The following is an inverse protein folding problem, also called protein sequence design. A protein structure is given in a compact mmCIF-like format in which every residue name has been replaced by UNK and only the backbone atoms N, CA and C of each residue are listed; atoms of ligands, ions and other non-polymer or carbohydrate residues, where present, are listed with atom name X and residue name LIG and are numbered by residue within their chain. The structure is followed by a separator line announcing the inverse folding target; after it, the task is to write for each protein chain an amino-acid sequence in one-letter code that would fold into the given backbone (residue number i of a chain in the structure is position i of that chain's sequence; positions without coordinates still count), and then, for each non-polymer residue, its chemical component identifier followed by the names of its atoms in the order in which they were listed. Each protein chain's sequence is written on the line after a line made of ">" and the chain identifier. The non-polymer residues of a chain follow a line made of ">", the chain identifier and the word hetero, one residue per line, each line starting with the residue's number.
data_IF_876786052666
#
_entry.id   IF_876786052666
#
_cell.length_a   1.000
_cell.length_b   1.000
_cell.length_c   1.000
_cell.angle_alpha   90.00
_cell.angle_beta   90.00
_cell.angle_gamma   90.00
#
_symmetry.space_group_name_H-M   'P 1'
#
loop_
_entity.id
_entity.type
_entity.pdbx_description
1 polymer ?
#
# COMPACT_ATOMS: atom_id res chain seq x y z
N UNK A 1 10.81 6.53 -5.66
CA UNK A 1 11.97 6.08 -6.59
C UNK A 1 10.83 4.72 -7.78
N UNK A 2 11.27 3.48 -7.07
CA UNK A 2 10.54 2.20 -7.66
C UNK A 2 9.32 2.63 -9.16
N UNK A 3 8.64 2.96 -8.36
CA UNK A 3 7.37 3.88 -8.70
C UNK A 3 7.46 4.82 -9.70
N UNK A 4 8.14 5.71 -9.37
CA UNK A 4 8.35 6.65 -10.29
C UNK A 4 9.27 6.43 -11.86
N UNK A 5 10.09 5.07 -11.57
CA UNK A 5 10.80 4.74 -12.61
C UNK A 5 9.78 3.67 -13.40
N UNK A 6 9.09 3.02 -12.83
CA UNK A 6 7.60 2.30 -12.95
C UNK A 6 6.75 3.27 -14.16
N UNK A 7 7.00 4.44 -13.88
CA UNK A 7 5.84 5.45 -14.33
C UNK A 7 6.35 6.10 -15.68
N UNK A 8 7.95 5.94 -15.57
CA UNK A 8 8.69 6.85 -16.15
C UNK A 8 8.24 6.74 -17.67
N UNK A 9 7.42 6.94 -18.40
CA UNK A 9 7.19 6.32 -19.73
C UNK A 9 7.41 7.33 -20.89
N UNK A 10 8.09 8.87 -20.49
CA UNK A 10 8.25 9.79 -21.37
C UNK A 10 9.73 9.57 -20.85
N UNK A 11 10.52 9.19 -20.18
CA UNK A 11 11.82 9.52 -19.54
C UNK A 11 12.85 8.98 -20.59
N UNK A 12 14.10 9.22 -21.48
CA UNK A 12 15.05 9.03 -22.12
C UNK A 12 15.91 8.57 -21.44
N UNK A 13 16.50 7.15 -21.87
CA UNK A 13 17.87 6.50 -21.23
C UNK A 13 16.59 5.00 -21.16
N UNK A 14 17.88 4.28 -20.05
CA UNK A 14 18.00 2.86 -20.40
C UNK A 14 17.30 2.68 -18.46
N UNK A 15 16.40 3.46 -17.84
CA UNK A 15 15.38 4.03 -16.73
C UNK A 15 14.39 4.12 -17.13
N UNK A 16 14.31 4.28 -18.81
CA UNK A 16 12.97 4.85 -18.94
C UNK A 16 12.50 4.65 -20.48
N UNK A 17 11.16 5.23 -20.68
CA UNK A 17 10.61 4.50 -21.77
C UNK A 17 10.08 3.48 -21.79
N UNK A 18 10.68 2.58 -22.60
CA UNK A 18 10.16 1.25 -22.71
C UNK A 18 9.19 0.20 -20.94
N UNK A 19 8.68 -0.28 -21.19
CA UNK A 19 8.35 -1.26 -20.51
C UNK A 19 9.90 -1.70 -19.99
N UNK A 20 10.80 -2.40 -20.39
CA UNK A 20 12.01 -3.10 -20.53
C UNK A 20 12.81 -2.15 -19.75
N UNK A 21 12.78 -1.25 -19.86
CA UNK A 21 13.79 -0.25 -19.20
C UNK A 21 13.30 0.48 -17.82
N UNK A 22 12.14 0.64 -17.79
CA UNK A 22 11.32 1.12 -16.70
C UNK A 22 11.03 0.09 -15.49
N UNK A 23 11.10 -1.25 -15.74
CA UNK A 23 11.05 -2.08 -15.00
C UNK A 23 12.84 -2.68 -15.01
N UNK A 24 13.79 -2.57 -15.74
CA UNK A 24 15.22 -2.97 -15.50
C UNK A 24 16.01 -2.47 -14.09
N UNK A 25 15.37 -1.49 -12.71
CA UNK A 25 16.29 -1.29 -11.88
C UNK A 25 15.29 -1.93 -10.96
N UNK A 26 14.54 -2.28 -10.98
CA UNK A 26 13.80 -3.20 -10.12
C UNK A 26 14.18 -4.74 -10.36
N UNK A 27 13.82 -5.52 -11.64
CA UNK A 27 14.54 -6.11 -11.54
C UNK A 27 16.04 -6.85 -11.36
N UNK A 28 16.73 -6.14 -11.91
CA UNK A 28 18.56 -6.28 -11.96
C UNK A 28 19.12 -6.32 -10.09
N UNK A 29 18.32 -5.31 -9.92
CA UNK A 29 18.32 -5.03 -8.19
C UNK A 29 18.15 -6.80 -7.52
N UNK A 30 16.52 -7.21 -8.34
CA UNK A 30 16.24 -8.70 -7.33
C UNK A 30 17.67 -9.69 -7.70
N UNK A 31 17.94 -9.79 -8.71
CA UNK A 31 18.72 -10.48 -9.87
C UNK A 31 20.25 -10.24 -8.72
N UNK A 32 20.86 -9.15 -8.34
CA UNK A 32 22.11 -8.83 -7.47
C UNK A 32 21.97 -9.22 -6.46
N UNK A 33 20.71 -9.48 -5.78
CA UNK A 33 20.73 -9.55 -4.47
C UNK A 33 20.26 -10.65 -4.51
N UNK A 34 19.85 -11.78 -4.61
CA UNK A 34 19.87 -13.24 -4.95
C UNK A 34 21.51 -13.79 -5.18
N UNK A 35 22.18 -13.15 -6.52
CA UNK A 35 23.31 -13.75 -6.65
C UNK A 35 24.53 -13.90 -5.11
N UNK A 36 24.01 -12.65 -4.67
CA UNK A 36 24.84 -12.06 -3.29
C UNK A 36 24.99 -12.62 -1.82
N UNK A 37 23.17 -13.11 -1.91
CA UNK A 37 22.64 -13.53 -0.84
C UNK A 37 21.68 -14.45 -0.96
N UNK A 38 22.08 -15.89 -1.44
CA UNK A 38 21.10 -16.62 -1.77
C UNK A 38 20.07 -17.01 -1.50
N UNK A 39 20.42 -17.34 -0.09
CA UNK A 39 19.26 -17.82 1.33
C UNK A 39 18.42 -16.19 1.75
N UNK A 40 18.49 -15.29 1.03
CA UNK A 40 17.77 -14.33 1.48
C UNK A 40 16.43 -14.32 1.03
N UNK A 41 14.98 -14.10 1.81
CA UNK A 41 13.67 -14.07 1.53
C UNK A 41 13.82 -13.07 1.04
N UNK A 42 13.80 -13.00 -0.43
CA UNK A 42 13.40 -11.75 -1.65
C UNK A 42 12.00 -11.11 -1.17
N UNK A 43 11.13 -10.20 -1.12
CA UNK A 43 10.09 -9.71 -0.77
C UNK A 43 9.77 -8.54 -1.46
N UNK A 44 8.64 -7.87 -2.23
CA UNK A 44 8.85 -6.71 -2.52
C UNK A 44 7.34 -5.85 -2.10
N UNK A 45 7.14 -4.63 -2.25
CA UNK A 45 6.18 -3.63 -1.80
C UNK A 45 5.39 -3.14 -3.18
N UNK A 46 5.01 -3.65 -3.92
CA UNK A 46 4.42 -2.99 -5.02
C UNK A 46 3.16 -2.31 -5.39
N UNK A 47 3.17 -1.11 -6.15
CA UNK A 47 2.38 -0.55 -6.31
C UNK A 47 1.35 -0.96 -8.19
N UNK A 48 0.38 -1.81 -7.36
CA UNK A 48 -0.49 -2.04 -8.77
C UNK A 48 -0.80 -0.99 -9.78
N UNK A 49 -1.17 -0.03 -9.16
CA UNK A 49 -1.35 1.29 -9.78
C UNK A 49 -1.19 2.63 -8.63
N UNK A 50 -0.63 3.68 -9.85
CA UNK A 50 -0.34 4.86 -9.03
C UNK A 50 -2.08 5.57 -9.24
N UNK A 51 -3.09 5.24 -9.91
CA UNK A 51 -4.13 5.68 -9.81
C UNK A 51 -4.07 7.34 -10.22
N UNK A 52 -3.30 7.50 -10.69
CA UNK A 52 -3.05 9.36 -11.28
C UNK A 52 -3.35 9.00 -13.03
N UNK A 53 -3.47 9.80 -13.62
CA UNK A 53 -4.36 9.57 -15.06
C UNK A 53 -3.80 10.49 -16.09
N UNK A 54 -2.15 10.74 -16.07
CA UNK A 54 -1.37 11.09 -16.77
C UNK A 54 -0.32 10.56 -17.62
N UNK A 55 0.98 11.00 -18.95
CA UNK A 55 1.44 10.70 -19.48
C UNK A 55 2.29 9.96 -18.60
N UNK A 56 2.91 9.78 -17.72
CA UNK A 56 3.93 9.45 -16.76
C UNK A 56 3.02 8.53 -15.57
N UNK A 57 2.78 7.20 -15.94
CA UNK A 57 1.53 6.42 -15.30
C UNK A 57 2.15 5.43 -15.30
N UNK A 58 1.48 4.41 -13.96
CA UNK A 58 1.89 3.34 -13.61
C UNK A 58 0.97 2.68 -13.28
N UNK A 59 -0.08 1.48 -14.39
CA UNK A 59 -1.13 0.69 -14.16
C UNK A 59 -2.40 1.39 -14.31
N UNK A 60 -1.86 2.03 -15.90
CA UNK A 60 -3.31 3.30 -16.13
C UNK A 60 -2.42 3.27 -17.84
N UNK A 61 -3.58 3.29 -18.74
CA UNK A 61 -3.68 3.44 -19.83
C UNK A 61 -4.98 4.53 -20.83
N UNK A 62 -4.53 5.35 -21.71
CA UNK A 62 -5.16 5.74 -22.42
C UNK A 62 -6.00 5.71 -23.56
N UNK A 63 -6.95 5.48 -23.25
CA UNK A 63 -8.22 5.06 -23.92
C UNK A 63 -7.75 5.05 -25.85
N UNK A 64 -7.43 4.44 -26.42
CA UNK A 64 -7.26 4.73 -27.93
C UNK A 64 -8.36 5.65 -28.57
N UNK A 65 -9.76 4.58 -28.58
CA UNK A 65 -11.23 5.03 -29.04
C UNK A 65 -11.43 6.57 -28.59
N UNK A 66 -11.64 6.55 -27.22
CA UNK A 66 -12.00 7.76 -26.30
C UNK A 66 -10.91 8.81 -25.86
N UNK A 67 -9.74 8.66 -25.35
CA UNK A 67 -9.00 9.17 -25.25
C UNK A 67 -9.03 9.45 -23.52
N UNK A 68 -9.76 8.59 -22.88
CA UNK A 68 -9.95 8.96 -21.64
C UNK A 68 -8.72 7.96 -21.04
N UNK A 69 -8.35 8.45 -19.92
CA UNK A 69 -7.69 7.10 -19.07
C UNK A 69 -8.18 6.29 -18.38
N UNK A 70 -7.84 4.61 -18.13
CA UNK A 70 -8.55 4.30 -17.46
C UNK A 70 -7.56 2.99 -17.01
N UNK A 71 -8.25 2.40 -15.64
CA UNK A 71 -6.98 1.60 -14.45
C UNK A 71 -7.20 0.32 -16.11
N UNK A 72 -5.88 0.27 -16.08
CA UNK A 72 -4.86 -0.62 -17.37
C UNK A 72 -4.24 -1.57 -16.37
N UNK A 73 -4.39 -2.98 -16.26
CA UNK A 73 -3.47 -3.41 -15.19
C UNK A 73 -2.69 -4.95 -15.88
N UNK A 74 -2.09 -4.53 -16.81
CA UNK A 74 -1.19 -5.25 -18.45
C UNK A 74 0.04 -5.66 -17.37
N UNK A 75 0.77 -4.41 -17.33
CA UNK A 75 2.31 -4.26 -17.09
C UNK A 75 2.21 -4.47 -15.67
N UNK A 76 1.69 -4.10 -15.29
CA UNK A 76 1.62 -4.33 -13.69
C UNK A 76 1.29 -6.40 -13.30
N UNK A 77 0.49 -6.84 -13.96
CA UNK A 77 0.71 -7.99 -14.02
C UNK A 77 1.41 -8.75 -14.64
N UNK A 78 2.24 -8.29 -15.58
CA UNK A 78 3.42 -8.62 -16.40
C UNK A 78 4.29 -8.62 -15.51
N UNK A 79 4.45 -7.48 -15.04
CA UNK A 79 5.74 -7.51 -14.18
C UNK A 79 5.51 -8.28 -12.81
N UNK A 80 4.67 -8.65 -12.16
CA UNK A 80 4.45 -9.38 -11.04
C UNK A 80 5.01 -11.20 -11.85
N UNK A 81 4.25 -11.28 -12.48
CA UNK A 81 4.55 -12.63 -12.87
C UNK A 81 6.28 -12.73 -13.77
N UNK A 82 7.12 -11.52 -13.95
CA UNK A 82 8.62 -12.09 -13.98
C UNK A 82 9.52 -11.96 -13.24
N UNK A 83 8.88 -10.88 -11.67
CA UNK A 83 9.16 -11.18 -10.56
C UNK A 83 8.58 -12.38 -9.71
N UNK A 84 7.75 -12.93 -9.95
CA UNK A 84 7.43 -14.65 -9.46
C UNK A 84 8.36 -15.81 -10.57
N UNK A 85 8.98 -15.51 -11.64
CA UNK A 85 9.55 -15.90 -12.07
C UNK A 85 11.14 -15.90 -11.92
N UNK A 86 11.61 -14.57 -11.49
CA UNK A 86 13.20 -14.35 -10.28
C UNK A 86 12.86 -15.32 -9.25
N UNK A 87 12.14 -15.32 -8.15
CA UNK A 87 12.02 -16.30 -7.24
C UNK A 87 11.77 -14.98 -6.15
N UNK A 88 11.11 -14.07 -6.66
CA UNK A 88 10.55 -13.47 -5.31
C UNK A 88 9.78 -13.77 -4.33
N UNK A 89 9.76 -14.08 -3.02
CA UNK A 89 9.19 -15.44 -1.70
C UNK A 89 7.57 -15.03 -2.03
N UNK A 90 7.21 -13.25 -1.83
CA UNK A 90 6.20 -12.29 -1.01
C UNK A 90 5.48 -11.26 -1.83
N UNK A 91 5.00 -10.85 -1.78
CA UNK A 91 4.20 -9.44 -2.70
C UNK A 91 3.49 -8.78 -2.32
N UNK A 92 4.08 -7.59 -1.60
CA UNK A 92 2.61 -6.84 -1.03
C UNK A 92 1.99 -5.80 -1.88
N UNK A 93 0.80 -6.28 -2.64
CA UNK A 93 -0.20 -4.87 -3.57
C UNK A 93 -0.74 -3.60 -2.86
N UNK A 94 -0.17 -3.24 -3.23
CA UNK A 94 -0.87 -1.24 -3.07
C UNK A 94 -0.80 -0.61 -4.05
N UNK A 95 -1.67 0.61 -4.14
CA UNK A 95 -1.65 1.46 -4.93
C UNK A 95 -1.47 3.16 -4.22
N UNK A 96 -1.75 4.23 -5.21
CA UNK A 96 -1.95 5.34 -4.51
C UNK A 96 0.08 6.07 -4.52
N UNK A 97 -0.19 7.33 -4.90
CA UNK A 97 1.21 8.18 -4.24
C UNK A 97 1.34 8.53 -3.18
N UNK A 98 1.85 8.03 -1.96
CA UNK A 98 2.14 8.56 -0.55
C UNK A 98 1.84 10.53 -0.55
N UNK A 99 2.28 11.44 -1.74
CA UNK A 99 2.44 12.65 -2.06
C UNK A 99 1.40 13.30 -2.63
N UNK A 100 0.49 12.51 -3.55
CA UNK A 100 -0.58 12.96 -4.09
C UNK A 100 -1.88 12.69 -3.79
N UNK A 101 -2.25 11.75 -3.76
CA UNK A 101 -3.17 10.97 -3.83
C UNK A 101 -3.27 9.47 -2.21
N UNK A 102 -2.79 9.82 -1.32
CA UNK A 102 -2.69 9.16 -0.18
C UNK A 102 -3.61 7.80 0.43
N UNK A 103 -5.12 8.68 -0.08
CA UNK A 103 -5.72 7.83 0.08
C UNK A 103 -6.08 6.49 -0.47
N UNK A 104 -5.79 6.49 -1.52
CA UNK A 104 -5.56 5.20 -2.17
C UNK A 104 -4.49 4.23 -1.98
N UNK A 105 -3.88 4.47 -1.14
CA UNK A 105 -2.72 3.80 -0.54
C UNK A 105 -3.71 3.23 1.08
N UNK A 106 -4.32 3.95 1.73
CA UNK A 106 -4.66 3.83 2.80
C UNK A 106 -5.83 4.90 3.21
N UNK A 107 -6.77 4.90 3.03
CA UNK A 107 -8.35 5.00 3.16
C UNK A 107 -8.24 5.70 4.50
N UNK A 108 -8.50 6.53 4.89
CA UNK A 108 -8.85 7.68 6.57
C UNK A 108 -10.27 8.70 6.84
N UNK A 109 -10.74 8.60 7.59
CA UNK A 109 -11.81 9.14 8.38
C UNK A 109 -11.46 10.51 8.41
N UNK A 110 -9.66 10.89 8.58
CA UNK A 110 -9.18 12.20 8.88
C UNK A 110 -8.12 11.93 8.22
N UNK A 111 -7.83 13.23 7.50
CA UNK A 111 -6.22 13.27 6.74
C UNK A 111 -5.36 13.92 7.78
N UNK A 112 -3.97 14.01 7.35
CA UNK A 112 -3.13 15.07 8.26
C UNK A 112 -3.42 16.32 8.27
N UNK A 113 -3.65 17.15 8.42
CA UNK A 113 -3.74 18.48 8.66
C UNK A 113 -2.85 18.95 7.49
N UNK A 114 -4.04 20.14 6.92
CA UNK A 114 -3.69 20.72 5.64
C UNK A 114 -3.63 19.84 4.13
N UNK A 115 -3.80 18.20 4.82
CA UNK A 115 -3.79 16.88 3.85
C UNK A 115 -5.13 17.09 2.93
N UNK A 116 -5.03 16.41 1.68
CA UNK A 116 -6.46 16.37 0.89
C UNK A 116 -7.22 15.31 1.69
N UNK A 117 -8.52 15.84 0.81
CA UNK A 117 -9.84 15.03 1.46
C UNK A 117 -9.77 14.17 0.50
N UNK A 118 -10.65 12.94 1.18
CA UNK A 118 -10.89 11.89 -0.22
C UNK A 118 -11.89 12.48 -0.44
N UNK A 119 -11.80 12.19 -1.94
CA UNK A 119 -12.71 12.53 -3.46
C UNK A 119 -13.84 11.55 -3.63
N UNK A 120 -13.80 10.50 -2.57
CA UNK A 120 -14.74 9.42 -2.43
C UNK A 120 -14.80 8.52 -1.30
N UNK A 121 -15.83 7.87 -1.66
CA UNK A 121 -15.67 7.32 0.39
C UNK A 121 -14.86 6.32 0.43
N UNK A 122 -14.10 5.89 1.66
CA UNK A 122 -12.97 5.19 1.89
C UNK A 122 -13.26 3.70 1.60
N UNK A 123 -15.21 3.55 1.46
CA UNK A 123 -15.14 2.27 1.22
C UNK A 123 -14.90 1.44 -0.18
N UNK A 124 -15.07 2.39 -1.27
CA UNK A 124 -14.38 2.83 -2.40
C UNK A 124 -13.36 2.35 -2.66
N UNK A 125 -12.01 3.09 -1.86
CA UNK A 125 -11.19 3.00 -1.54
C UNK A 125 -10.09 1.62 -0.91
N UNK A 126 -10.97 0.83 -0.13
CA UNK A 126 -10.70 -0.32 0.15
C UNK A 126 -10.81 -1.45 -1.11
N UNK A 127 -12.33 -1.38 -1.50
CA UNK A 127 -12.62 -2.16 -2.26
C UNK A 127 -12.13 -1.88 -3.53
N UNK A 128 -11.17 -1.14 -4.22
CA UNK A 128 -10.35 -1.13 -4.27
C UNK A 128 -9.43 -1.52 -4.81
N UNK A 129 -8.58 -1.53 -3.45
CA UNK A 129 -6.95 -2.28 -2.95
C UNK A 129 -7.30 -4.02 -3.11
N UNK A 130 -8.61 -4.52 -1.98
CA UNK A 130 -9.13 -5.71 -2.33
C UNK A 130 -8.68 -6.36 -3.96
N UNK A 131 -9.83 -5.48 -4.82
CA UNK A 131 -9.75 -6.18 -6.13
C UNK A 131 -8.56 -6.18 -6.88
N UNK A 132 -7.65 -5.04 -6.40
CA UNK A 132 -6.27 -5.40 -7.04
C UNK A 132 -5.52 -6.34 -6.74
N UNK A 133 -5.45 -6.36 -5.36
CA UNK A 133 -4.91 -7.82 -4.66
C UNK A 133 -5.68 -8.95 -5.34
N UNK A 134 -6.73 -9.40 -5.47
CA UNK A 134 -7.16 -10.64 -6.00
C UNK A 134 -7.17 -10.43 -7.41
N UNK A 135 -6.80 -9.58 -8.00
CA UNK A 135 -6.56 -9.76 -9.56
C UNK A 135 -4.88 -9.91 -9.90
N UNK A 136 -3.69 -9.93 -8.85
CA UNK A 136 -2.64 -10.31 -8.91
C UNK A 136 -2.85 -11.66 -8.46
N UNK A 137 -3.15 -11.91 -7.47
CA UNK A 137 -3.17 -13.77 -6.81
C UNK A 137 -3.66 -13.87 -7.90
N UNK A 138 -4.41 -13.99 -8.36
CA UNK A 138 -5.15 -14.71 -9.80
C UNK A 138 -4.14 -15.15 -10.77
N UNK A 139 -3.30 -14.66 -11.35
CA UNK A 139 -1.67 -14.40 -12.11
C UNK A 139 -0.78 -15.46 -11.38
N UNK A 140 -0.39 -15.21 -10.26
CA UNK A 140 0.60 -16.24 -9.48
C UNK A 140 -0.24 -16.77 -8.28
N UNK A 141 -0.73 -17.87 -8.83
CA UNK A 141 -1.35 -18.71 -7.62
C UNK A 141 -0.50 -19.31 -6.48
N UNK A 142 0.46 -19.30 -7.17
CA UNK A 142 1.95 -20.06 -6.11
C UNK A 142 2.75 -19.05 -5.56
N UNK A 143 2.50 -17.72 -5.42
CA UNK A 143 2.98 -16.58 -4.96
C UNK A 143 2.53 -16.08 -4.08
N UNK A 144 2.28 -15.95 -2.80
CA UNK A 144 1.96 -15.42 -1.95
C UNK A 144 1.36 -13.40 -1.93
N UNK A 145 0.31 -13.07 -2.07
CA UNK A 145 0.01 -12.04 -2.23
C UNK A 145 -0.49 -10.95 -1.04
N UNK A 146 -0.01 -10.20 -0.45
CA UNK A 146 -0.55 -9.98 0.30
C UNK A 146 -1.35 -8.59 0.08
N UNK A 147 -2.87 -8.81 0.72
CA UNK A 147 -3.73 -7.43 0.36
C UNK A 147 -3.53 -6.28 1.70
N UNK A 148 -3.56 -5.20 0.50
CA UNK A 148 -4.00 -3.96 1.77
C UNK A 148 -4.93 -2.96 2.02
N UNK A 149 -5.11 -2.31 3.20
CA UNK A 149 -6.48 -1.72 3.05
C UNK A 149 -7.65 -2.07 4.51
N UNK A 150 -6.98 -2.59 4.79
CA UNK A 150 -7.88 -3.64 6.10
C UNK A 150 -8.03 -2.28 7.57
N UNK A 151 -7.23 -1.65 7.70
CA UNK A 151 -7.21 -1.07 8.82
C UNK A 151 -8.41 0.15 9.13
N UNK A 152 -9.25 0.59 7.62
CA UNK A 152 -9.79 1.32 8.37
C UNK A 152 -11.23 0.99 8.60
N UNK A 153 -11.55 -0.06 8.05
CA UNK A 153 -12.77 -0.76 8.63
C UNK A 153 -12.50 -1.39 10.02
N UNK A 154 -11.76 -1.04 10.85
CA UNK A 154 -11.69 -1.27 12.40
C UNK A 154 -12.36 -2.82 12.94
N UNK A 155 -12.58 -3.04 13.53
CA UNK A 155 -13.32 -3.90 14.20
C UNK A 155 -13.84 -5.02 13.11
N UNK A 156 -14.37 -4.91 11.97
CA UNK A 156 -14.78 -5.81 11.08
C UNK A 156 -13.33 -5.91 9.68
N UNK A 157 -12.56 -5.44 9.81
CA UNK A 157 -11.08 -5.53 9.34
C UNK A 157 -10.50 -7.44 9.18
N UNK A 158 -10.65 -7.47 10.49
CA UNK A 158 -10.36 -9.14 10.52
C UNK A 158 -11.64 -10.29 10.02
N UNK A 159 -12.58 -9.64 10.05
CA UNK A 159 -14.14 -10.76 9.16
C UNK A 159 -13.39 -10.31 7.69
N UNK A 160 -13.29 -9.14 7.07
CA UNK A 160 -12.89 -8.71 5.54
C UNK A 160 -11.55 -9.88 5.44
N UNK A 161 -10.95 -9.40 6.15
CA UNK A 161 -9.41 -10.60 5.93
C UNK A 161 -9.65 -11.98 5.88
N UNK A 162 -10.30 -12.67 6.89
CA UNK A 162 -10.67 -13.96 6.45
C UNK A 162 -11.77 -14.45 5.30
N UNK A 163 -12.86 -13.18 5.20
CA UNK A 163 -13.61 -13.77 3.87
C UNK A 163 -12.69 -13.49 2.25
N UNK A 164 -11.32 -12.41 2.53
CA UNK A 164 -10.98 -12.11 1.05
C UNK A 164 -9.72 -13.65 1.41
N UNK A 165 -8.94 -13.66 2.35
CA UNK A 165 -7.62 -15.08 2.38
C UNK A 165 -8.79 -16.47 2.49
N UNK A 166 -9.91 -16.97 2.91
CA UNK A 166 -11.14 -18.11 2.84
C UNK A 166 -11.01 -18.18 1.46
N UNK A 167 -11.66 -17.30 0.51
CA UNK A 167 -11.93 -17.04 -0.77
C UNK A 167 -10.68 -17.22 -1.88
N UNK A 168 -9.50 -17.67 -1.09
CA UNK A 168 -7.76 -17.29 -2.13
C UNK A 168 -8.11 -15.98 -3.04
N UNK A 169 -8.69 -14.80 -2.38
CA UNK A 169 -8.37 -13.49 -3.02
C UNK A 169 -7.42 -13.08 -3.02
N UNK A 170 -6.39 -13.28 -2.12
CA UNK A 170 -4.97 -12.99 -1.50
C UNK A 170 -4.46 -14.33 -0.33
N UNK A 171 -3.05 -14.43 -0.26
CA UNK A 171 -3.00 -15.08 0.65
C UNK A 171 -2.38 -14.42 1.76
N UNK A 172 -2.75 -13.42 2.28
CA UNK A 172 -2.39 -12.70 3.42
C UNK A 172 -2.93 -11.63 3.94
N UNK A 173 -3.40 -10.96 4.57
CA UNK A 173 -3.84 -9.42 5.06
C UNK A 173 -3.31 -8.56 5.98
N UNK A 174 -2.78 -8.13 5.22
CA UNK A 174 -1.97 -6.35 5.61
C UNK A 174 -2.42 -5.81 6.05
N UNK A 175 -1.80 -5.79 7.60
CA UNK A 175 -2.50 -4.21 8.69
C UNK A 175 -1.14 -3.46 8.98
N UNK A 176 -1.05 -2.21 8.65
CA UNK A 176 -0.38 -1.24 8.88
C UNK A 176 -0.56 -0.60 10.32
N UNK A 177 -1.79 0.85 10.31
CA UNK A 177 -1.82 1.34 10.97
C UNK A 177 -2.37 0.88 12.13
N UNK A 178 -3.10 0.06 12.47
CA UNK A 178 -3.49 -1.17 13.11
C UNK A 178 -2.70 -1.75 14.02
N UNK A 179 -1.40 -2.26 13.63
CA UNK A 179 -0.64 -2.46 14.45
C UNK A 179 -0.12 -1.43 15.63
N UNK A 180 -0.14 0.08 15.10
CA UNK A 180 0.01 0.67 16.34
C UNK A 180 -1.18 0.39 17.22
N UNK A 181 -2.26 1.16 17.09
CA UNK A 181 -3.66 1.56 17.84
C UNK A 181 -3.89 0.00 18.26
N UNK A 182 -3.53 -1.58 17.97
CA UNK A 182 -4.03 -2.68 18.83
C UNK A 182 -3.13 -3.58 18.24
N UNK A 183 -1.56 -3.52 18.71
CA UNK A 183 -0.56 -4.74 18.63
C UNK A 183 -1.08 -6.05 18.80
N UNK A 184 -2.09 -6.50 19.40
CA UNK A 184 -2.22 -7.83 19.94
C UNK A 184 -3.85 -8.10 18.78
N UNK A 185 -4.17 -7.40 18.31
CA UNK A 185 -5.60 -7.42 17.46
C UNK A 185 -5.65 -8.92 16.83
N UNK A 186 -4.54 -9.50 16.50
CA UNK A 186 -4.07 -10.78 15.57
C UNK A 186 -4.12 -12.08 16.68
N UNK A 187 -3.90 -12.13 18.03
CA UNK A 187 -4.43 -12.77 19.01
C UNK A 187 -5.54 -12.80 19.19
N UNK A 188 -6.20 -11.70 19.40
CA UNK A 188 -7.63 -11.68 20.02
C UNK A 188 -8.28 -11.93 18.42
N UNK A 189 -8.00 -11.51 17.17
CA UNK A 189 -8.59 -12.56 16.49
C UNK A 189 -8.67 -14.58 15.99
N UNK A 190 -7.34 -14.37 17.19
CA UNK A 190 -7.26 -16.15 17.25
C UNK A 190 -8.29 -16.94 18.23
N UNK A 191 -8.16 -16.24 19.38
CA UNK A 191 -9.10 -16.58 20.37
C UNK A 191 -10.14 -16.14 20.67
N UNK A 192 -10.40 -15.11 20.25
CA UNK A 192 -11.92 -14.76 20.38
C UNK A 192 -12.64 -14.65 19.15
N UNK A 193 -12.57 -15.11 17.92
CA UNK A 193 -13.26 -14.90 16.75
C UNK A 193 -13.29 -13.25 16.22
N UNK A 194 -12.83 -11.84 17.22
CA UNK A 194 -13.19 -10.92 16.77
C UNK A 194 -12.12 -9.78 17.22
N UNK A 195 -12.18 -8.44 16.39
CA UNK A 195 -11.28 -7.51 17.05
C UNK A 195 -12.22 -6.62 18.24
N UNK A 196 -11.54 -6.21 19.17
CA UNK A 196 -12.36 -4.96 20.27
C UNK A 196 -12.23 -3.67 19.39
N UNK A 197 -13.43 -2.72 18.98
CA UNK A 197 -13.74 -1.86 18.31
C UNK A 197 -12.96 -1.02 19.01
N UNK A 198 -12.80 -0.57 20.88
CA UNK A 198 -12.33 0.18 21.26
C UNK A 198 -10.81 0.42 21.18
N UNK A 199 -10.25 -0.22 20.80
CA UNK A 199 -8.56 -0.61 20.73
C UNK A 199 -8.64 -0.43 19.14
N UNK A 200 -9.46 -0.57 18.46
CA UNK A 200 -9.10 -0.51 16.66
C UNK A 200 -8.56 0.73 16.25
N UNK A 201 -7.84 0.93 15.42
CA UNK A 201 -7.34 2.79 14.88
C UNK A 201 -8.24 2.51 13.81
N UNK A 202 -8.66 4.29 14.38
CA UNK A 202 -9.49 5.57 14.39
C UNK A 202 -9.37 5.94 12.55
N UNK A 203 -7.79 5.53 12.32
CA UNK A 203 -7.94 6.51 11.10
C UNK A 203 -7.82 7.68 10.37
N UNK A 204 -7.35 8.02 12.12
CA UNK A 204 -6.75 9.60 12.39
C UNK A 204 -5.78 10.42 11.42
N UNK A 205 -5.31 9.64 10.82
CA UNK A 205 -3.96 10.10 10.45
C UNK A 205 -2.96 10.82 11.13
N UNK A 206 -3.29 10.90 12.64
CA UNK A 206 -1.92 11.28 13.20
C UNK A 206 -0.86 10.92 13.53
N UNK A 207 -0.58 9.43 13.18
CA UNK A 207 0.84 8.80 12.96
C UNK A 207 1.85 9.36 11.62
N UNK A 208 0.81 9.12 10.67
CA UNK A 208 1.33 10.24 9.78
C UNK A 208 2.08 11.38 9.53
N UNK A 209 1.35 12.31 10.36
CA UNK A 209 2.18 13.49 10.91
C UNK A 209 2.88 13.50 11.55
N UNK A 210 3.27 12.42 12.76
CA UNK A 210 4.65 12.63 13.60
C UNK A 210 5.66 11.52 12.45
N UNK A 211 4.85 10.95 11.72
CA UNK A 211 6.32 10.79 10.56
C UNK A 211 6.31 11.69 9.68
N UNK A 212 5.62 12.94 9.23
CA UNK A 212 5.87 13.66 8.52
C UNK A 212 7.02 14.24 8.91
N UNK A 213 6.73 14.98 10.26
CA UNK A 213 7.32 15.63 11.10
C UNK A 213 8.82 15.21 11.72
N UNK A 214 9.02 14.02 11.45
CA UNK A 214 10.28 13.00 11.05
C UNK A 214 10.38 13.20 12.91
N UNK A 215 9.15 12.72 13.67
CA UNK A 215 9.29 12.37 15.43
C UNK A 215 9.06 10.83 15.69
N UNK A 216 9.22 10.84 16.54
CA UNK A 216 8.33 9.57 17.10
C UNK A 216 7.25 9.29 16.70
N UNK A 217 7.67 7.95 15.68
CA UNK A 217 5.98 7.32 15.49
C UNK A 217 4.66 6.34 16.27
N UNK A 218 3.68 6.41 16.73
CA UNK A 218 2.75 5.37 16.86
C UNK A 218 1.68 6.26 17.32
N UNK A 219 0.45 5.70 17.56
CA UNK A 219 -0.62 5.63 18.01
C UNK A 219 -0.98 7.18 19.54
N UNK A 220 -1.22 7.99 18.31
CA UNK A 220 -1.65 9.10 19.43
C UNK A 220 -2.68 8.97 20.11
N UNK A 221 -3.54 8.21 20.13
CA UNK A 221 -4.95 7.99 20.47
C UNK A 221 -5.26 7.02 21.14
N UNK A 222 -4.60 5.48 21.03
CA UNK A 222 -4.48 4.44 21.52
C UNK A 222 -3.34 4.46 23.22
N UNK A 223 -2.31 4.93 22.76
CA UNK A 223 -1.11 5.58 23.39
C UNK A 223 -0.82 6.76 23.70
N UNK A 224 -1.73 7.25 24.49
CA UNK A 224 -1.94 9.35 24.89
C UNK A 224 -1.01 9.21 25.35
N UNK A 225 -0.70 8.54 26.70
CA UNK A 225 0.60 9.13 27.80
C UNK A 225 2.06 8.98 27.18
N UNK A 226 2.05 8.27 25.96
CA UNK A 226 3.38 8.35 25.15
C UNK A 226 3.59 9.05 24.18
N UNK A 227 2.33 9.72 23.43
CA UNK A 227 1.84 10.12 21.89
C UNK A 227 1.46 11.32 21.99
N UNK A 228 0.86 11.56 23.05
CA UNK A 228 0.44 12.95 23.01
C UNK A 228 0.73 13.95 23.04
N UNK A 229 1.96 14.13 23.86
CA UNK A 229 2.91 15.30 24.43
C UNK A 229 3.54 15.39 22.92
N UNK A 230 4.18 14.61 22.78
CA UNK A 230 5.11 14.08 21.17
C UNK A 230 4.48 14.82 20.39
N UNK A 231 2.94 14.46 20.04
CA UNK A 231 2.05 15.13 19.01
C UNK A 231 1.80 16.56 19.10
N UNK A 232 1.49 17.58 20.15
CA UNK A 232 1.48 18.91 20.82
C UNK A 232 2.69 19.26 19.92
N UNK A 233 3.95 18.90 21.10
CA UNK A 233 5.34 18.92 20.56
C UNK A 233 5.62 19.83 19.33
N UNK A 234 5.48 18.13 18.84
CA UNK A 234 5.55 18.34 16.81
C UNK A 234 4.76 19.61 16.14
N UNK A 235 3.11 20.21 16.75
CA UNK A 235 1.82 20.63 16.00
C UNK A 235 2.57 22.33 16.33
N UNK A 236 3.29 22.34 17.86
CA UNK A 236 3.89 23.57 18.24
C UNK A 236 4.64 24.37 17.09
N UNK A 237 5.93 23.48 16.64
CA UNK A 237 6.97 23.77 16.27
C UNK A 237 6.58 24.09 14.88
N UNK A 238 4.95 23.24 14.21
CA UNK A 238 4.81 23.26 12.78
C UNK A 238 3.91 25.03 12.59
N UNK A 239 3.64 25.28 13.56
CA UNK A 239 2.93 26.14 13.41
C UNK A 239 4.01 27.93 13.62
N UNK A 240 5.21 27.56 13.80
CA UNK A 240 6.01 28.96 13.85
C UNK A 240 7.05 28.43 12.68
N UNK A 241 6.35 27.73 11.47
CA UNK A 241 7.32 27.99 10.06
C UNK A 241 6.33 28.40 9.23
#
# INVERSE_FOLDING_TARGET
>A
LILELLGAKTRIGEYGGSYQNRTRFLKETIELIKQEVPMLIITTRLNISNVIFVGNSWGISKNNNTGEWEIDLSEPKRLVKELDNLGVSLINATAGVPYFNPYISRPYDQPVEGGCKEPESPLKGVERLFKFARQIQKIVPDLPIIGTGYSWLRQFGGAAAAANVGKGHHSLAGFGRQAFAYPNFVRNLLEKGQMEDKKCCITCSKCSRLMICQSKTGCVVRDADLYANVYKEVLAVSKNK
#
